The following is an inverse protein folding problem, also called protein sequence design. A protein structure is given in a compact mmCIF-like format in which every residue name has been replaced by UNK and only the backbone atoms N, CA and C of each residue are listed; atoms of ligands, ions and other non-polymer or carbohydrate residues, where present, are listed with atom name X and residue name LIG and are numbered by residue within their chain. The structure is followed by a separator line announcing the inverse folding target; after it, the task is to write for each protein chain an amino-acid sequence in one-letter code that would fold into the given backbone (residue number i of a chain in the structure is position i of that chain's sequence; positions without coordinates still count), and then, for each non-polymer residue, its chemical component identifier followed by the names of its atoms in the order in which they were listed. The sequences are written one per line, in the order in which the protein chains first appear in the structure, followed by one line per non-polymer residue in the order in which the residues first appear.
data_IF_907711241681
#
_entry.id   IF_907711241681
#
_cell.length_a   1.000
_cell.length_b   1.000
_cell.length_c   1.000
_cell.angle_alpha   90.00
_cell.angle_beta   90.00
_cell.angle_gamma   90.00
#
_symmetry.space_group_name_H-M   'P 1'
#
loop_
_entity.id
_entity.type
_entity.pdbx_description
1 polymer ?
#
# COMPACT_ATOMS: atom_id res chain seq x y z
N UNK A 1 5.36 -14.54 17.27
CA UNK A 1 4.67 -12.92 16.55
C UNK A 1 3.25 -13.19 16.70
N UNK A 2 2.69 -12.32 16.91
CA UNK A 2 0.98 -12.39 16.96
C UNK A 2 1.30 -12.72 14.91
N UNK A 3 -0.09 -12.99 14.56
CA UNK A 3 -0.40 -13.06 13.01
C UNK A 3 -0.93 -11.65 12.70
N UNK A 4 -0.52 -10.80 11.52
CA UNK A 4 -0.70 -9.58 11.00
C UNK A 4 -2.61 -9.74 10.91
N UNK A 5 -2.66 -8.43 11.14
CA UNK A 5 -4.35 -8.45 11.15
C UNK A 5 -4.79 -7.46 10.11
N UNK A 6 -6.06 -7.69 9.37
CA UNK A 6 -6.64 -6.85 8.94
C UNK A 6 -7.65 -5.64 9.35
N UNK A 7 -7.51 -4.43 9.07
CA UNK A 7 -8.52 -3.56 10.28
C UNK A 7 -10.07 -3.90 9.87
N UNK A 8 -11.16 -4.19 10.59
CA UNK A 8 -12.44 -4.69 10.16
C UNK A 8 -13.17 -3.25 9.86
N UNK A 9 -12.56 -2.00 9.68
CA UNK A 9 -13.38 -0.95 9.70
C UNK A 9 -12.53 0.00 9.46
N UNK A 10 -12.72 1.56 8.44
CA UNK A 10 -11.96 2.06 7.84
C UNK A 10 -12.23 1.85 6.08
N UNK A 11 -11.71 3.08 5.85
CA UNK A 11 -11.72 3.47 4.59
C UNK A 11 -11.03 2.49 3.43
N UNK A 12 -11.26 1.56 2.74
CA UNK A 12 -10.42 0.65 1.55
C UNK A 12 -10.35 1.18 0.39
N UNK A 13 -8.88 1.58 0.10
CA UNK A 13 -8.61 1.83 -1.40
C UNK A 13 -8.38 0.24 -2.08
N UNK A 14 -8.73 -0.03 -3.37
CA UNK A 14 -9.22 -1.13 -4.40
C UNK A 14 -8.48 -1.25 -5.42
N UNK A 15 -7.84 -2.03 -6.34
CA UNK A 15 -6.82 -2.19 -7.34
C UNK A 15 -7.30 -3.47 -8.02
N UNK A 16 -7.81 -4.12 -9.42
CA UNK A 16 -7.67 -5.25 -9.64
C UNK A 16 -6.44 -5.07 -10.53
N UNK A 17 -5.70 -6.26 -10.24
CA UNK A 17 -4.69 -6.41 -11.14
C UNK A 17 -4.31 -8.00 -11.59
N UNK A 18 -4.02 -7.86 -12.81
CA UNK A 18 -3.65 -9.23 -13.31
C UNK A 18 -2.40 -9.80 -13.06
N UNK A 19 -2.19 -10.91 -12.48
CA UNK A 19 -0.21 -11.45 -12.18
C UNK A 19 0.13 -12.12 -13.92
N UNK A 20 1.51 -11.36 -13.78
CA UNK A 20 1.94 -11.21 -15.07
C UNK A 20 2.90 -12.11 -14.82
N UNK A 21 3.95 -12.98 -16.19
CA UNK A 21 4.80 -13.61 -16.00
C UNK A 21 6.18 -12.87 -15.33
N UNK A 22 6.22 -11.22 -15.18
CA UNK A 22 7.40 -11.03 -15.05
C UNK A 22 7.20 -11.11 -13.11
N UNK A 23 6.09 -11.21 -12.71
CA UNK A 23 5.81 -11.29 -10.84
C UNK A 23 6.25 -12.95 -10.78
N UNK A 24 6.61 -13.63 -11.66
CA UNK A 24 6.61 -15.32 -11.41
C UNK A 24 7.45 -15.78 -11.31
N UNK A 25 7.95 -17.12 -10.81
CA UNK A 25 9.20 -17.40 -10.66
C UNK A 25 9.16 -19.06 -11.46
N UNK A 26 9.88 -19.77 -11.58
CA UNK A 26 9.71 -21.09 -12.13
C UNK A 26 9.25 -22.07 -12.03
N UNK A 27 8.42 -21.67 -10.53
CA UNK A 27 7.34 -22.88 -10.36
C UNK A 27 5.76 -22.10 -10.74
N UNK A 28 5.70 -21.09 -10.94
CA UNK A 28 4.37 -20.89 -12.13
C UNK A 28 3.50 -20.02 -11.04
N UNK A 29 4.34 -19.47 -10.33
CA UNK A 29 3.84 -18.73 -8.82
C UNK A 29 3.98 -17.38 -8.73
N UNK A 30 3.84 -16.24 -7.94
CA UNK A 30 4.06 -15.28 -7.66
C UNK A 30 5.49 -15.23 -6.80
N UNK A 31 6.51 -15.12 -7.21
CA UNK A 31 7.64 -14.64 -6.79
C UNK A 31 7.62 -13.51 -5.44
N UNK A 32 7.63 -14.28 -3.95
CA UNK A 32 6.91 -13.49 -2.67
C UNK A 32 7.34 -11.87 -2.66
N UNK A 33 8.89 -11.73 -3.35
CA UNK A 33 9.09 -10.14 -3.49
C UNK A 33 7.82 -9.19 -4.16
N UNK A 34 8.04 -10.00 -5.47
CA UNK A 34 6.86 -8.99 -6.31
C UNK A 34 5.70 -8.71 -5.19
N UNK A 35 5.20 -9.29 -4.32
CA UNK A 35 4.15 -8.65 -3.81
C UNK A 35 4.41 -7.18 -2.92
N UNK A 36 5.59 -7.03 -2.90
CA UNK A 36 6.26 -5.96 -2.31
C UNK A 36 5.90 -4.87 -3.26
N UNK A 37 6.10 -5.10 -4.65
CA UNK A 37 6.00 -4.58 -5.89
C UNK A 37 4.55 -3.94 -6.02
N UNK A 38 4.18 -4.74 -5.78
CA UNK A 38 2.44 -4.94 -6.55
C UNK A 38 2.47 -4.24 -5.19
N UNK A 39 2.08 -4.10 -3.86
CA UNK A 39 1.88 -3.25 -2.97
C UNK A 39 2.39 -1.48 -2.83
N UNK A 40 3.61 -1.57 -3.33
CA UNK A 40 4.76 -0.20 -3.74
C UNK A 40 3.34 0.61 -5.09
N UNK A 41 3.08 -0.28 -5.91
CA UNK A 41 1.95 0.51 -7.24
C UNK A 41 0.91 0.84 -6.47
N UNK A 42 0.21 0.06 -5.81
CA UNK A 42 -0.87 0.26 -5.10
C UNK A 42 -1.12 1.39 -4.28
N UNK A 43 0.19 1.77 -3.41
CA UNK A 43 0.36 3.06 -2.57
C UNK A 43 0.18 4.22 -3.55
N UNK A 44 1.29 4.00 -4.85
CA UNK A 44 1.29 5.44 -5.62
C UNK A 44 -0.06 5.33 -6.45
N UNK A 45 -1.04 3.88 -6.77
CA UNK A 45 -2.78 4.48 -7.31
C UNK A 45 -3.21 5.02 -6.39
N UNK A 46 -2.71 4.66 -4.91
CA UNK A 46 -4.29 5.39 -3.62
C UNK A 46 -3.75 6.75 -3.74
N UNK A 47 -2.31 7.36 -3.45
CA UNK A 47 -1.98 8.75 -4.04
C UNK A 47 -2.61 9.35 -5.15
N UNK A 48 -2.50 9.00 -6.73
CA UNK A 48 -2.75 9.57 -7.16
C UNK A 48 -4.50 9.47 -7.41
N UNK A 49 -5.45 8.16 -7.07
CA UNK A 49 -6.61 8.36 -7.32
C UNK A 49 -7.19 8.45 -6.32
N UNK A 50 -7.15 7.50 -4.93
CA UNK A 50 -7.90 8.04 -3.83
C UNK A 50 -7.59 9.30 -2.97
N UNK A 51 -6.32 9.49 -2.87
CA UNK A 51 -5.73 10.82 -2.50
C UNK A 51 -6.25 12.31 -2.98
N UNK A 52 -6.11 12.11 -4.87
CA UNK A 52 -6.43 12.64 -5.65
C UNK A 52 -4.73 13.98 -5.50
N UNK A 53 -3.79 13.64 -5.33
CA UNK A 53 -2.63 13.70 -4.69
C UNK A 53 -1.25 13.45 -5.86
N UNK A 54 -0.54 13.58 -6.93
CA UNK A 54 0.18 12.93 -8.23
C UNK A 54 1.23 13.05 -6.80
N UNK A 55 1.47 11.66 -7.20
CA UNK A 55 2.64 10.96 -6.46
C UNK A 55 4.33 11.20 -6.72
N UNK A 56 4.00 11.52 -8.23
CA UNK A 56 5.09 12.13 -8.96
C UNK A 56 5.72 13.43 -8.75
N UNK A 57 4.61 14.28 -8.97
CA UNK A 57 4.55 15.67 -8.18
C UNK A 57 5.57 15.13 -6.80
N UNK A 58 4.92 15.09 -5.75
CA UNK A 58 5.31 14.29 -4.58
C UNK A 58 7.35 14.45 -4.50
N UNK A 59 7.42 12.88 -5.26
CA UNK A 59 8.82 12.92 -5.16
C UNK A 59 9.67 13.68 -6.34
N UNK A 60 9.58 14.22 -7.23
CA UNK A 60 9.95 15.22 -8.01
C UNK A 60 10.00 16.18 -7.80
N UNK A 61 8.99 17.51 -8.39
CA UNK A 61 9.08 18.72 -7.85
C UNK A 61 9.29 19.29 -6.09
N UNK A 62 8.38 18.38 -5.82
CA UNK A 62 8.27 18.79 -4.24
C UNK A 62 9.35 17.77 -3.48
N UNK A 63 10.52 17.20 -3.87
CA UNK A 63 11.47 16.25 -3.21
C UNK A 63 11.10 15.95 -1.79
N UNK A 64 9.82 15.32 -1.71
CA UNK A 64 9.24 14.47 -0.60
C UNK A 64 9.54 13.12 -0.93
N UNK A 65 10.03 12.20 -0.14
CA UNK A 65 9.91 11.07 -0.07
C UNK A 65 9.48 9.95 0.67
N UNK A 66 8.84 9.25 0.47
CA UNK A 66 7.83 8.00 1.56
C UNK A 66 8.56 6.79 1.58
N UNK A 67 9.64 6.56 2.32
CA UNK A 67 10.59 5.24 2.25
C UNK A 67 9.44 4.92 3.63
N UNK A 68 9.51 3.12 3.49
CA UNK A 68 9.13 1.84 3.96
C UNK A 68 10.48 2.17 5.41
N UNK A 69 9.97 2.38 6.83
CA UNK A 69 11.27 1.81 7.50
C UNK A 69 10.98 0.61 8.35
N UNK A 70 9.88 0.33 8.17
CA UNK A 70 9.47 -1.30 9.03
C UNK A 70 8.18 -1.78 8.05
N UNK A 71 8.54 -3.20 7.74
CA UNK A 71 7.68 -4.54 6.91
C UNK A 71 7.97 -5.43 7.38
N UNK A 72 6.47 -6.32 7.75
CA UNK A 72 6.12 -7.07 7.86
C UNK A 72 5.30 -7.88 6.81
N UNK A 73 5.01 -9.23 6.78
CA UNK A 73 4.50 -9.83 5.38
C UNK A 73 4.27 -11.21 5.48
N UNK A 74 3.19 -11.39 5.38
CA UNK A 74 2.71 -13.10 6.00
C UNK A 74 1.99 -13.47 4.54
N UNK A 75 2.38 -14.75 3.88
CA UNK A 75 2.66 -15.23 2.50
C UNK A 75 1.58 -16.66 2.68
N UNK A 76 0.13 -15.85 2.35
CA UNK A 76 -1.16 -17.01 3.38
C UNK A 76 -1.59 -18.22 2.33
N UNK A 77 -1.27 -17.70 0.88
CA UNK A 77 -1.54 -18.74 -0.03
C UNK A 77 -0.90 -18.32 -1.49
N UNK A 78 -1.33 -19.15 -2.33
CA UNK A 78 -0.36 -19.08 -4.01
C UNK A 78 -1.46 -17.59 -4.88
N UNK A 79 -0.65 -17.57 -5.60
CA UNK A 79 -1.14 -16.85 -6.79
C UNK A 79 -0.30 -17.21 -8.05
N UNK A 80 -1.21 -17.32 -9.06
CA UNK A 80 -0.27 -18.08 -10.86
C UNK A 80 -0.66 -16.97 -11.75
N UNK A 81 0.21 -16.96 -12.63
CA UNK A 81 0.23 -16.24 -13.87
C UNK A 81 -0.94 -16.68 -14.61
N UNK A 82 -1.52 -15.29 -14.93
CA UNK A 82 -2.86 -14.96 -15.19
C UNK A 82 -4.16 -14.92 -14.15
N UNK A 83 -3.73 -15.21 -12.75
CA UNK A 83 -4.83 -14.93 -11.76
C UNK A 83 -4.81 -13.26 -12.40
N UNK A 84 -6.43 -12.87 -11.72
CA UNK A 84 -6.41 -11.42 -11.44
C UNK A 84 -6.79 -11.45 -10.07
N UNK A 85 -6.16 -10.57 -9.38
CA UNK A 85 -6.66 -10.23 -7.79
C UNK A 85 -6.60 -8.76 -7.53
N UNK A 86 -7.46 -8.80 -6.66
CA UNK A 86 -7.81 -7.62 -6.07
C UNK A 86 -6.42 -7.24 -4.91
N UNK A 87 -5.96 -6.18 -5.14
CA UNK A 87 -5.01 -5.39 -4.40
C UNK A 87 -6.02 -4.59 -3.40
N UNK A 88 -5.72 -4.50 -1.97
CA UNK A 88 -6.30 -3.61 -1.03
C UNK A 88 -5.54 -2.84 0.08
N UNK A 89 -5.92 -1.45 0.08
CA UNK A 89 -5.23 -0.79 0.98
C UNK A 89 -6.02 -0.32 1.82
N UNK A 90 -5.55 -0.30 3.35
CA UNK A 90 -5.91 0.29 4.24
C UNK A 90 -5.28 1.43 5.17
N UNK A 91 -5.47 2.52 5.74
CA UNK A 91 -5.10 3.31 6.54
C UNK A 91 -5.25 2.67 8.22
N UNK A 92 -3.99 2.18 8.99
CA UNK A 92 -4.15 1.48 10.17
C UNK A 92 -3.99 3.07 11.24
N UNK A 93 -2.93 3.95 10.68
CA UNK A 93 -2.67 4.90 11.87
C UNK A 93 -1.75 6.21 10.99
N UNK A 94 -2.28 7.44 11.09
CA UNK A 94 -1.84 8.51 10.72
C UNK A 94 -1.07 9.15 12.02
N UNK A 95 0.55 9.04 11.99
CA UNK A 95 1.21 10.03 12.90
C UNK A 95 1.53 10.93 12.53
N UNK A 96 2.45 11.95 13.00
CA UNK A 96 2.83 13.25 12.64
C UNK A 96 4.08 13.33 11.37
N UNK A 97 4.68 12.40 11.49
CA UNK A 97 6.00 12.10 10.05
C UNK A 97 5.84 10.50 9.83
N UNK A 98 4.90 9.92 10.19
CA UNK A 98 4.63 7.92 9.83
C UNK A 98 3.26 7.81 9.41
N UNK A 99 3.40 7.16 8.43
CA UNK A 99 1.76 6.27 7.98
C UNK A 99 2.15 5.26 7.98
N UNK A 100 1.22 4.26 8.75
CA UNK A 100 1.36 2.58 8.44
C UNK A 100 0.06 2.16 8.19
N UNK A 101 0.12 1.57 6.71
CA UNK A 101 -0.76 0.51 6.38
C UNK A 101 -0.71 -0.63 6.52
N UNK A 102 -2.07 -1.56 6.34
CA UNK A 102 -2.63 -2.38 6.04
C UNK A 102 -2.54 -2.87 4.44
N UNK A 103 -1.98 -3.92 4.01
CA UNK A 103 -1.79 -4.26 2.28
C UNK A 103 -2.33 -5.19 2.29
N UNK A 104 -3.38 -5.97 1.25
CA UNK A 104 -3.28 -7.42 1.04
C UNK A 104 -3.78 -7.51 -0.21
N UNK A 105 -3.25 -8.90 -0.96
CA UNK A 105 -3.95 -8.89 -2.28
C UNK A 105 -4.88 -10.40 -1.78
N UNK A 106 -6.14 -10.88 -2.06
CA UNK A 106 -7.01 -11.35 -2.24
C UNK A 106 -7.14 -11.65 -3.73
N UNK A 107 -6.81 -13.07 -4.09
CA UNK A 107 -7.70 -13.97 -5.03
C UNK A 107 -8.98 -13.85 -5.40
N UNK A 108 -9.96 -14.02 -6.44
CA UNK A 108 -11.29 -13.86 -7.35
C UNK A 108 -11.73 -14.81 -6.24
N UNK A 109 -11.11 -16.01 -5.52
CA UNK A 109 -11.91 -16.72 -4.38
C UNK A 109 -11.80 -16.81 -2.96
N UNK A 110 -11.79 -15.28 -3.35
CA UNK A 110 -11.58 -14.55 -1.68
C UNK A 110 -10.52 -14.85 -0.71
N UNK A 111 -9.55 -15.89 -1.23
CA UNK A 111 -8.43 -15.97 -0.06
C UNK A 111 -7.52 -15.18 -0.02
N UNK A 112 -6.76 -14.68 1.44
CA UNK A 112 -5.98 -13.98 1.00
C UNK A 112 -4.72 -14.49 0.42
N UNK A 113 -3.53 -14.01 -0.51
CA UNK A 113 -2.75 -14.44 -0.64
C UNK A 113 -1.38 -14.04 -0.15
N UNK A 114 -1.56 -12.54 0.31
CA UNK A 114 -0.25 -11.91 1.17
C UNK A 114 -1.54 -10.50 2.06
N UNK A 115 -0.76 -10.85 3.07
CA UNK A 115 -1.25 -9.60 4.03
C UNK A 115 -0.06 -8.85 4.45
N UNK A 116 0.33 -7.68 4.33
CA UNK A 116 1.29 -7.11 4.58
C UNK A 116 1.06 -5.78 5.56
N UNK A 117 1.88 -5.44 6.55
CA UNK A 117 1.95 -3.96 7.15
C UNK A 117 3.23 -3.52 7.15
N UNK A 118 2.70 -1.83 6.68
CA UNK A 118 3.96 -1.18 6.34
C UNK A 118 3.85 -0.01 7.65
N UNK A 119 4.89 0.35 7.77
CA UNK A 119 5.16 2.07 8.20
C UNK A 119 6.80 2.55 7.10
N UNK A 120 5.25 3.60 7.02
CA UNK A 120 6.28 4.52 5.83
C UNK A 120 6.39 5.71 6.75
N UNK A 121 7.54 6.47 6.53
CA UNK A 121 8.22 8.20 6.99
C UNK A 121 8.09 9.22 6.11
N UNK A 122 7.60 10.42 6.00
CA UNK A 122 7.69 11.20 5.01
C UNK A 122 8.90 11.98 5.08
N UNK A 123 9.91 11.96 4.16
CA UNK A 123 11.37 12.49 4.41
C UNK A 123 11.58 13.53 3.12
N UNK A 124 12.73 14.01 3.49
CA UNK A 124 13.16 15.59 2.58
C UNK A 124 14.42 14.52 1.65
N UNK A 125 13.85 14.39 0.34
CA UNK A 125 14.79 14.05 -0.80
C UNK A 125 16.01 14.72 -0.76
N UNK A 126 16.28 15.60 -0.35
CA UNK A 126 17.40 16.79 -0.11
C UNK A 126 18.40 16.34 0.77
N UNK A 127 17.52 16.73 2.02
CA UNK A 127 18.27 16.01 3.46
C UNK A 127 18.70 14.33 3.86
N UNK A 128 17.64 13.71 3.49
CA UNK A 128 17.40 12.61 3.63
C UNK A 128 16.90 13.11 5.32
N UNK A 129 16.69 13.70 6.17
CA UNK A 129 15.82 13.12 6.93
C UNK A 129 14.48 13.44 7.01
N UNK A 130 13.82 12.81 8.40
CA UNK A 130 12.20 12.75 8.44
C UNK A 130 11.64 13.95 8.70
N UNK A 131 10.68 14.71 8.03
CA UNK A 131 9.70 15.92 8.09
C UNK A 131 8.15 15.42 8.52
N UNK A 132 8.03 16.31 8.77
CA UNK A 132 6.40 16.38 9.10
C UNK A 132 5.69 16.16 8.21
N UNK A 133 4.93 15.88 8.23
CA UNK A 133 3.77 15.15 6.83
C UNK A 133 3.39 16.27 6.24
N UNK A 134 3.33 16.85 4.60
CA UNK A 134 2.67 17.86 4.03
C UNK A 134 1.68 17.82 4.68
N UNK A 135 0.92 19.15 5.07
CA UNK A 135 -0.30 19.66 5.44
C UNK A 135 -1.11 19.10 4.44
N UNK A 136 -1.20 19.74 3.08
CA UNK A 136 -2.01 19.11 2.23
C UNK A 136 -2.01 17.26 1.65
N UNK A 137 -1.39 16.50 2.39
CA UNK A 137 -1.22 15.30 2.26
C UNK A 137 -2.12 14.87 3.22
N UNK A 138 -1.41 15.18 4.83
CA UNK A 138 -2.27 14.92 5.74
C UNK A 138 -3.96 15.19 5.81
N UNK A 139 -4.49 16.24 5.21
CA UNK A 139 -5.34 16.67 5.04
C UNK A 139 -6.38 15.54 4.20
N UNK A 140 -5.84 15.11 2.92
CA UNK A 140 -6.18 14.53 2.43
C UNK A 140 -6.27 13.06 2.98
N UNK A 141 -5.55 12.52 3.78
CA UNK A 141 -5.44 11.19 4.11
C UNK A 141 -6.25 10.94 5.04
N UNK A 142 -6.59 12.55 6.27
CA UNK A 142 -7.54 12.51 7.26
C UNK A 142 -9.30 12.58 6.77
N UNK A 143 -9.67 12.69 5.38
CA UNK A 143 -10.55 13.04 4.78
C UNK A 143 -10.79 11.90 4.31
N UNK A 144 -9.79 10.88 3.73
CA UNK A 144 -9.67 9.42 3.36
C UNK A 144 -10.36 8.66 4.26
N UNK A 145 -9.81 9.12 5.27
CA UNK A 145 -10.39 7.88 6.61
C UNK A 145 -11.39 8.47 7.27
N UNK A 146 -11.80 9.51 7.49
CA UNK A 146 -13.52 9.98 7.55
C UNK A 146 -14.89 9.61 7.12
N UNK A 147 -14.13 9.34 5.38
CA UNK A 147 -15.44 9.24 4.58
C UNK A 147 -16.02 7.69 4.65
N UNK A 148 -16.06 7.01 5.59
CA UNK A 148 -16.64 5.58 5.66
C UNK A 148 -18.17 5.71 6.11
N UNK A 149 -19.07 5.93 4.95
CA UNK A 149 -19.60 4.88 4.26
C UNK A 149 -20.80 5.49 3.88
N UNK A 150 -20.84 5.09 2.10
CA UNK A 150 -22.02 4.95 1.33
C UNK A 150 -22.13 3.85 1.14
N UNK A 151 -22.80 3.05 1.84
CA UNK A 151 -23.24 1.64 1.09
C UNK A 151 -24.30 1.57 -0.11
#
# INVERSE_FOLDING_TARGET
MAALTWPENGAVFRAATGIRFAQCDPAGIVFYPQYLVLFQSLVEDWFNQGLHYPYAQMLGPERTGLPIVHLACDFRAIARMGDTVQLELAVLRLGSRSLQLALRCVGDDGAVRALAHQVLVFTSLDSHEAISIPPAIQARIARWMAAECTV
#
